data_IF_218595491876
#
_entry.id   IF_218595491876
#
_cell.length_a   1.000
_cell.length_b   1.000
_cell.length_c   1.000
_cell.angle_alpha   90.00
_cell.angle_beta   90.00
_cell.angle_gamma   90.00
#
_symmetry.space_group_name_H-M   'P 1'
#
loop_
_entity.id
_entity.type
_entity.pdbx_description
1 polymer ?
#
# COMPACT_ATOMS: atom_id res chain seq x y z
N UNK A 1 10.88 -4.47 4.95
CA UNK A 1 9.41 -4.75 4.80
C UNK A 1 9.31 -4.65 3.66
N UNK A 2 9.08 -5.93 2.29
CA UNK A 2 8.64 -5.83 1.47
C UNK A 2 7.47 -4.62 0.88
N UNK A 3 7.22 -3.44 1.00
CA UNK A 3 6.13 -2.44 1.05
C UNK A 3 5.56 -2.35 -0.64
N UNK A 4 6.36 -3.88 -1.45
CA UNK A 4 5.60 -3.82 -2.58
C UNK A 4 4.60 -4.51 -3.45
N UNK A 5 3.77 -4.31 -4.09
CA UNK A 5 2.96 -5.11 -4.51
C UNK A 5 3.12 -5.06 -6.06
N UNK A 6 2.48 -6.12 -6.61
CA UNK A 6 2.83 -7.03 -7.97
C UNK A 6 1.25 -6.71 -8.32
N UNK A 7 1.77 -5.35 -9.68
CA UNK A 7 0.79 -5.14 -10.85
C UNK A 7 0.29 -5.74 -12.11
N UNK A 8 -0.09 -6.32 -12.47
CA UNK A 8 -0.36 -7.06 -13.70
C UNK A 8 -0.91 -6.13 -14.81
N UNK A 9 -0.15 -6.03 -16.07
CA UNK A 9 -1.12 -4.95 -16.88
C UNK A 9 -2.25 -5.56 -17.24
N UNK A 10 -3.29 -5.35 -17.75
CA UNK A 10 -4.47 -5.72 -18.97
C UNK A 10 -3.89 -5.37 -20.04
N UNK A 11 -3.43 -4.98 -20.49
CA UNK A 11 -2.84 -4.60 -22.04
C UNK A 11 -1.56 -5.95 -22.37
N UNK A 12 -0.68 -5.65 -21.81
CA UNK A 12 0.65 -6.86 -22.16
C UNK A 12 1.01 -7.53 -21.69
N UNK A 13 0.34 -7.87 -19.99
CA UNK A 13 -0.02 -8.90 -19.43
C UNK A 13 1.33 -9.08 -18.61
N UNK A 14 2.75 -8.45 -18.61
CA UNK A 14 3.99 -7.95 -17.71
C UNK A 14 3.56 -8.00 -16.07
N UNK A 15 4.24 -7.95 -15.40
CA UNK A 15 3.63 -7.67 -14.15
C UNK A 15 5.15 -7.11 -13.34
N UNK A 16 4.58 -5.79 -13.29
CA UNK A 16 5.54 -4.84 -12.64
C UNK A 16 4.95 -4.56 -10.75
N UNK A 17 6.12 -4.09 -9.86
CA UNK A 17 5.80 -3.74 -8.50
C UNK A 17 6.08 -2.21 -8.36
N UNK A 18 4.92 -1.98 -7.61
CA UNK A 18 4.51 -0.05 -7.21
C UNK A 18 4.87 -0.52 -5.75
N UNK A 19 5.05 0.65 -5.10
CA UNK A 19 4.89 1.10 -3.54
C UNK A 19 3.65 1.01 -3.12
N UNK A 20 2.96 -0.08 -1.84
CA UNK A 20 1.96 0.13 -1.15
C UNK A 20 1.48 1.78 -0.63
N UNK A 21 2.01 2.15 -0.56
CA UNK A 21 2.07 3.55 0.17
C UNK A 21 1.56 4.63 -1.27
N UNK A 22 1.93 4.31 -2.66
CA UNK A 22 1.38 5.18 -3.47
C UNK A 22 0.33 4.58 -4.19
N UNK A 23 -0.10 2.91 -4.41
CA UNK A 23 -1.54 2.07 -4.54
C UNK A 23 -2.55 2.65 -4.31
N UNK A 24 -3.69 3.60 -4.47
CA UNK A 24 -4.77 4.31 -3.56
C UNK A 24 -5.96 4.14 -4.70
N UNK A 25 -7.04 4.23 -4.20
CA UNK A 25 -7.98 4.17 -5.19
C UNK A 25 -8.24 5.60 -6.30
N UNK A 26 -8.18 5.04 -7.38
CA UNK A 26 -7.80 6.47 -8.25
C UNK A 26 -6.50 6.34 -8.86
N UNK A 27 -5.27 6.06 -8.29
CA UNK A 27 -4.21 5.97 -9.11
C UNK A 27 -4.00 5.89 -10.42
N UNK A 28 -3.71 6.54 -10.98
CA UNK A 28 -2.88 6.75 -11.97
C UNK A 28 -1.81 6.20 -12.30
N UNK A 29 -1.22 5.23 -13.26
CA UNK A 29 0.14 4.78 -13.92
C UNK A 29 0.36 4.14 -14.90
N UNK A 30 1.51 4.34 -15.48
CA UNK A 30 1.45 3.92 -16.38
C UNK A 30 2.14 2.60 -16.48
N UNK A 31 2.48 1.64 -17.48
CA UNK A 31 2.52 0.47 -17.23
C UNK A 31 4.36 0.50 -17.51
N UNK A 32 5.52 -0.12 -16.89
CA UNK A 32 6.61 -0.10 -17.81
C UNK A 32 7.12 -0.50 -18.31
N UNK A 33 6.04 -1.31 -18.85
CA UNK A 33 6.22 -2.17 -20.27
C UNK A 33 5.84 -1.94 -21.64
N UNK A 34 4.94 -1.15 -21.80
CA UNK A 34 3.70 -0.79 -22.61
C UNK A 34 3.53 0.59 -22.65
N UNK A 35 3.88 1.19 -21.65
CA UNK A 35 3.52 2.57 -21.48
C UNK A 35 2.00 2.59 -21.74
N UNK A 36 0.77 1.82 -21.65
CA UNK A 36 -0.43 2.03 -21.06
C UNK A 36 -0.73 2.38 -19.94
N UNK A 37 -1.65 3.58 -19.93
CA UNK A 37 -1.92 4.00 -19.12
C UNK A 37 -2.99 3.33 -18.30
N UNK A 38 -2.74 2.97 -17.01
CA UNK A 38 -3.53 2.03 -15.72
C UNK A 38 -4.23 2.93 -15.01
N UNK A 39 -5.51 3.17 -14.65
CA UNK A 39 -5.88 3.37 -13.71
C UNK A 39 -6.53 2.38 -12.84
N UNK A 40 -5.96 2.58 -11.41
CA UNK A 40 -6.79 1.79 -10.37
C UNK A 40 -7.87 2.25 -9.71
N UNK A 41 -8.72 1.80 -9.58
CA UNK A 41 -10.41 1.42 -9.29
C UNK A 41 -10.77 0.68 -8.57
N UNK A 42 -11.57 0.93 -7.97
CA UNK A 42 -12.02 -0.51 -6.92
C UNK A 42 -13.39 -1.04 -8.28
N UNK A 43 -13.62 -0.05 -8.84
CA UNK A 43 -14.72 -0.11 -9.84
C UNK A 43 -14.25 -0.77 -11.36
N UNK A 44 -12.82 -1.17 -11.07
CA UNK A 44 -12.16 -1.68 -12.24
C UNK A 44 -12.83 -3.29 -12.31
N UNK A 45 -13.05 -4.07 -13.71
CA UNK A 45 -13.62 -5.33 -13.66
C UNK A 45 -12.58 -6.41 -13.56
N UNK A 46 -11.42 -6.07 -13.58
CA UNK A 46 -10.24 -6.47 -14.10
C UNK A 46 -9.79 -7.12 -12.29
N UNK A 47 -9.99 -8.46 -12.63
CA UNK A 47 -9.26 -9.12 -10.79
C UNK A 47 -8.27 -8.94 -10.47
N UNK A 48 -6.95 -8.98 -11.39
CA UNK A 48 -5.68 -8.71 -11.03
C UNK A 48 -5.89 -6.90 -10.59
N UNK A 49 -5.95 -6.01 -10.96
CA UNK A 49 -5.71 -4.91 -10.84
C UNK A 49 -7.07 -4.84 -9.11
N UNK A 50 -7.83 -5.06 -9.03
CA UNK A 50 -8.78 -5.33 -7.69
C UNK A 50 -7.55 -5.74 -6.78
N UNK A 51 -7.07 -7.36 -7.10
CA UNK A 51 -6.02 -7.67 -6.15
C UNK A 51 -4.64 -6.72 -5.92
N UNK A 52 -4.42 -5.93 -6.64
CA UNK A 52 -3.19 -5.06 -6.11
C UNK A 52 -3.75 -4.36 -5.37
N UNK A 53 -4.76 -3.60 -5.24
CA UNK A 53 -5.78 -2.67 -4.66
C UNK A 53 -5.94 -3.20 -2.96
N UNK A 54 -6.41 -4.55 -3.30
CA UNK A 54 -6.86 -5.15 -1.49
C UNK A 54 -5.52 -5.52 -1.42
N UNK A 55 -4.17 -5.60 -1.99
CA UNK A 55 -2.54 -6.16 -1.47
C UNK A 55 -2.35 -4.82 -0.89
N UNK A 56 -2.48 -4.06 -1.10
CA UNK A 56 -1.78 -2.57 -1.30
C UNK A 56 -2.45 -2.06 0.33
N UNK A 57 -3.53 -2.13 0.00
CA UNK A 57 -4.57 -2.07 1.64
C UNK A 57 -3.78 -2.76 2.85
N UNK A 58 -3.65 -3.69 2.43
CA UNK A 58 -3.38 -4.92 3.97
C UNK A 58 -2.17 -4.42 3.90
N UNK A 59 -0.76 -4.06 3.57
CA UNK A 59 0.27 -3.48 3.61
C UNK A 59 0.13 -2.44 4.77
N UNK A 60 -0.26 -1.51 3.71
CA UNK A 60 -0.77 -0.04 4.85
C UNK A 60 -1.44 -0.42 6.22
N UNK A 61 -2.20 -1.30 6.23
CA UNK A 61 -3.15 -1.46 7.28
C UNK A 61 -1.92 -2.16 8.67
N UNK A 62 -1.19 -3.30 7.84
CA UNK A 62 0.07 -3.57 8.34
C UNK A 62 1.05 -2.40 9.18
N UNK A 63 1.69 -1.85 7.96
CA UNK A 63 2.08 -0.56 8.37
C UNK A 63 1.89 0.14 9.71
N UNK A 64 0.47 0.95 9.55
CA UNK A 64 -0.23 1.65 10.21
C UNK A 64 -0.48 0.65 11.84
N UNK A 65 -0.41 -0.77 11.72
CA UNK A 65 -0.09 -1.28 12.94
C UNK A 65 0.96 -1.10 13.41
N UNK A 66 2.24 -1.20 12.45
CA UNK A 66 3.58 -1.32 13.44
C UNK A 66 4.13 -0.39 14.01
N UNK A 67 3.74 0.90 13.08
CA UNK A 67 3.77 2.07 13.76
C UNK A 67 2.74 2.63 14.94
N UNK A 68 1.40 2.01 15.13
CA UNK A 68 1.11 2.24 16.28
C UNK A 68 1.42 1.98 17.71
N UNK A 69 1.87 0.53 17.45
CA UNK A 69 2.94 -0.82 18.41
C UNK A 69 3.98 0.06 18.60
N UNK A 70 4.65 0.65 17.62
CA UNK A 70 5.96 1.21 18.03
C UNK A 70 5.53 2.42 18.74
N UNK A 71 4.44 3.74 18.70
CA UNK A 71 4.70 4.60 19.07
C UNK A 71 3.53 4.60 20.64
N UNK A 72 3.14 3.72 20.51
CA UNK A 72 2.20 3.61 21.90
C UNK A 72 2.46 2.77 22.51
N UNK A 73 3.34 2.08 22.34
CA UNK A 73 4.05 0.44 23.12
C UNK A 73 5.26 1.58 24.17
N UNK A 74 5.91 2.99 23.43
CA UNK A 74 7.04 3.23 24.12
C UNK A 74 6.39 4.68 25.44
N UNK A 75 5.30 5.15 25.16
CA UNK A 75 4.84 6.02 25.80
C UNK A 75 4.25 5.56 27.35
N UNK A 76 4.04 3.99 27.54
CA UNK A 76 3.97 3.64 28.70
C UNK A 76 4.97 3.90 29.63
N UNK A 77 6.14 3.81 29.22
CA UNK A 77 7.53 4.48 29.70
C UNK A 77 7.81 6.04 30.28
N UNK A 78 6.68 6.80 30.07
CA UNK A 78 7.00 8.13 30.40
C UNK A 78 7.26 8.01 31.94
N UNK A 79 8.25 8.62 32.59
CA UNK A 79 8.51 8.49 34.33
C UNK A 79 7.67 9.52 34.95
N UNK A 80 6.93 9.27 35.68
CA UNK A 80 6.00 10.17 36.62
C UNK A 80 6.69 11.43 37.20
N UNK A 81 6.06 12.60 36.43
CA UNK A 81 6.87 13.94 37.21
C UNK A 81 6.78 14.16 38.48
N UNK A 82 7.38 13.91 39.63
CA UNK A 82 7.31 14.34 40.81
C UNK A 82 7.04 15.64 41.59
N UNK A 83 5.74 15.73 41.84
CA UNK A 83 5.22 17.74 42.44
C UNK A 83 6.53 17.72 43.78
N UNK A 84 7.01 19.18 43.25
CA UNK A 84 7.79 19.45 44.54
C UNK A 84 7.33 20.27 45.66
#
# INVERSE_FOLDING_TARGET
>A
MDDKVKIRCPACTRVFREKANRIRDGLQVNCHNCNKLITLTKETEDPFLRRALKTAREIRAAQDAAVFATTYSTAATAPKREPS
#
